data_IF_530623534851
#
_entry.id   IF_530623534851
#
_cell.length_a   1.000
_cell.length_b   1.000
_cell.length_c   1.000
_cell.angle_alpha   90.00
_cell.angle_beta   90.00
_cell.angle_gamma   90.00
#
_symmetry.space_group_name_H-M   'P 1'
#
loop_
_entity.id
_entity.type
_entity.pdbx_description
1 polymer ?
#
# COMPACT_ATOMS: atom_id res chain seq x y z
N UNK A 1 5.83 24.47 4.53
CA UNK A 1 5.55 24.82 5.91
C UNK A 1 5.45 23.02 6.46
N UNK A 2 5.79 22.95 7.32
CA UNK A 2 5.32 22.06 8.03
C UNK A 2 4.60 21.76 9.49
N UNK A 3 3.22 21.68 9.43
CA UNK A 3 2.66 21.56 10.64
C UNK A 3 2.24 19.98 11.17
N UNK A 4 2.22 20.21 12.56
CA UNK A 4 1.79 19.18 13.52
C UNK A 4 0.48 19.28 13.71
N UNK A 5 -0.32 18.08 13.02
CA UNK A 5 -1.61 17.84 12.80
C UNK A 5 -2.41 16.16 13.50
N UNK A 6 -3.14 16.13 14.24
CA UNK A 6 -3.83 14.97 14.38
C UNK A 6 -4.64 15.01 13.24
N UNK A 7 -4.66 14.10 12.41
CA UNK A 7 -6.03 13.94 11.51
C UNK A 7 -7.45 13.44 11.72
N UNK A 8 -6.96 12.66 13.10
CA UNK A 8 -8.68 12.25 13.32
C UNK A 8 -9.57 13.66 14.59
N UNK A 9 -8.73 14.60 14.47
CA UNK A 9 -9.21 16.10 14.78
C UNK A 9 -9.74 17.16 13.42
N UNK A 10 -10.85 17.68 13.88
CA UNK A 10 -11.10 18.33 13.06
C UNK A 10 -10.11 19.46 12.95
N UNK A 11 -9.76 19.91 11.20
CA UNK A 11 -9.05 20.87 10.94
C UNK A 11 -9.44 21.63 9.46
N UNK A 12 -9.39 22.94 9.88
CA UNK A 12 -9.71 23.81 8.72
C UNK A 12 -8.70 24.25 7.91
N UNK A 13 -7.53 24.24 7.85
CA UNK A 13 -6.00 24.81 7.48
C UNK A 13 -5.88 26.55 8.55
N UNK A 14 -4.64 26.80 7.61
CA UNK A 14 -4.30 28.17 8.23
C UNK A 14 -5.23 28.93 7.32
N UNK A 15 -5.74 30.12 8.12
CA UNK A 15 -6.57 31.13 8.24
C UNK A 15 -6.15 31.67 6.36
N UNK A 16 -6.96 31.79 5.54
CA UNK A 16 -6.48 32.47 4.11
C UNK A 16 -5.47 32.14 3.31
N UNK A 17 -5.14 30.25 3.60
CA UNK A 17 -5.05 29.76 2.32
C UNK A 17 -5.65 28.86 1.90
N UNK A 18 -5.20 28.53 0.93
CA UNK A 18 -6.37 27.77 -0.24
C UNK A 18 -5.47 26.52 -0.75
N UNK A 19 -5.83 25.77 -0.97
CA UNK A 19 -5.01 24.17 -1.62
C UNK A 19 -6.00 23.99 -2.34
N UNK A 20 -5.03 23.81 -3.89
CA UNK A 20 -5.74 23.30 -4.94
C UNK A 20 -5.30 21.81 -5.14
N UNK A 21 -4.31 21.02 -4.25
CA UNK A 21 -4.42 19.57 -4.57
C UNK A 21 -4.31 19.02 -3.19
N UNK A 22 -4.96 18.03 -2.40
CA UNK A 22 -4.65 17.42 -1.46
C UNK A 22 -4.43 15.95 -1.60
N UNK A 23 -3.28 15.27 -1.37
CA UNK A 23 -3.10 14.18 -0.79
C UNK A 23 -3.04 13.25 0.45
N UNK A 24 -4.38 12.83 0.67
CA UNK A 24 -4.84 12.15 2.14
C UNK A 24 -3.60 10.77 1.97
N UNK A 25 -2.74 10.76 2.23
CA UNK A 25 -1.73 9.73 2.70
C UNK A 25 -1.85 9.35 4.02
N UNK A 26 -2.38 9.83 5.09
CA UNK A 26 -2.36 9.18 6.47
C UNK A 26 -3.61 7.96 6.49
N UNK A 27 -3.10 7.03 7.03
CA UNK A 27 -3.18 6.00 7.47
C UNK A 27 -2.60 4.55 8.57
N UNK A 28 -2.81 3.99 8.88
CA UNK A 28 -1.94 3.17 9.71
C UNK A 28 -2.26 2.05 8.42
N UNK A 29 -0.84 1.59 7.81
CA UNK A 29 -0.98 0.69 7.03
C UNK A 29 -0.35 -0.63 6.86
N UNK A 30 0.34 -0.64 8.11
CA UNK A 30 1.39 -1.82 8.36
C UNK A 30 0.60 -3.02 8.83
N UNK A 31 0.32 -4.38 8.66
CA UNK A 31 0.03 -5.50 9.16
C UNK A 31 -0.08 -5.63 10.39
N UNK A 32 1.04 -5.84 10.84
CA UNK A 32 1.42 -5.86 12.34
C UNK A 32 0.94 -4.73 13.08
N UNK A 33 0.81 -3.08 12.56
CA UNK A 33 0.42 -1.80 13.40
C UNK A 33 -0.97 -1.87 13.22
N UNK A 34 -1.43 -2.37 12.20
CA UNK A 34 -2.99 -2.13 12.26
C UNK A 34 -3.91 -3.16 13.23
N UNK A 35 -3.49 -4.25 13.45
CA UNK A 35 -3.86 -5.31 14.35
C UNK A 35 -3.60 -4.92 15.54
N UNK A 36 -2.84 -4.31 16.25
CA UNK A 36 -2.53 -3.75 17.60
C UNK A 36 -2.90 -2.54 17.60
N UNK A 37 -3.49 -1.65 16.47
CA UNK A 37 -4.52 -0.25 16.60
C UNK A 37 -5.56 -0.28 15.93
N UNK A 38 -6.19 -1.25 16.13
CA UNK A 38 -7.29 -1.50 15.11
C UNK A 38 -8.52 -0.15 15.32
N UNK A 39 -8.82 0.46 16.07
CA UNK A 39 -9.76 1.23 16.66
C UNK A 39 -9.61 3.00 16.05
N UNK A 40 -7.83 2.89 16.40
CA UNK A 40 -6.94 4.09 15.84
C UNK A 40 -6.82 3.56 14.34
N UNK A 41 -6.91 3.09 13.72
CA UNK A 41 -6.95 2.73 12.44
C UNK A 41 -8.11 3.14 11.50
N UNK A 42 -9.34 2.92 12.01
CA UNK A 42 -10.80 2.55 11.99
C UNK A 42 -11.17 4.61 12.06
N UNK A 43 -10.26 5.25 13.13
CA UNK A 43 -10.43 6.74 13.02
C UNK A 43 -9.89 7.67 12.24
N UNK A 44 -8.58 6.87 12.18
CA UNK A 44 -7.50 7.72 10.83
C UNK A 44 -8.15 7.46 9.65
N UNK A 45 -8.82 6.17 9.19
CA UNK A 45 -9.19 5.86 8.32
C UNK A 45 -10.21 6.34 7.45
N UNK A 46 -11.48 6.29 8.37
CA UNK A 46 -12.94 7.32 8.43
C UNK A 46 -12.93 8.69 8.77
N UNK A 47 -12.91 9.00 10.32
CA UNK A 47 -12.76 10.42 10.49
C UNK A 47 -11.37 11.14 10.07
N UNK A 48 -10.14 10.54 9.60
CA UNK A 48 -9.48 11.49 9.26
C UNK A 48 -9.26 11.20 7.52
N UNK A 49 -9.91 10.49 7.19
CA UNK A 49 -10.52 11.12 5.35
C UNK A 49 -11.80 11.98 5.69
N UNK A 50 -12.91 11.61 6.19
CA UNK A 50 -14.39 12.90 6.43
C UNK A 50 -13.55 14.57 6.64
N UNK A 51 -12.72 15.00 7.57
CA UNK A 51 -11.97 15.80 7.72
C UNK A 51 -11.25 16.60 6.40
N UNK A 52 -10.30 15.82 6.23
CA UNK A 52 -9.47 15.95 4.25
C UNK A 52 -11.07 16.48 3.59
N UNK A 53 -11.87 15.38 3.19
CA UNK A 53 -12.94 16.13 2.54
C UNK A 53 -13.71 17.07 2.58
N UNK A 54 -14.17 17.24 3.55
CA UNK A 54 -14.36 19.02 4.35
C UNK A 54 -13.77 19.94 4.44
N UNK A 55 -11.96 19.77 3.70
CA UNK A 55 -11.27 20.67 4.05
C UNK A 55 -11.10 21.02 2.41
N UNK A 56 -11.59 19.67 1.30
CA UNK A 56 -11.44 19.88 -0.07
C UNK A 56 -12.34 21.04 -0.22
N UNK A 57 -13.62 20.40 0.08
CA UNK A 57 -15.21 21.17 -0.01
C UNK A 57 -14.80 22.58 0.35
N UNK A 58 -13.94 23.17 1.55
CA UNK A 58 -14.36 24.58 2.12
C UNK A 58 -13.48 25.18 1.22
N UNK A 59 -12.15 24.83 0.81
CA UNK A 59 -11.12 25.29 0.32
C UNK A 59 -11.54 25.31 -1.49
N UNK A 60 -12.60 24.52 -2.06
CA UNK A 60 -12.93 24.21 -3.27
C UNK A 60 -11.89 23.68 -3.98
N UNK A 61 -11.29 22.58 -3.18
CA UNK A 61 -9.87 22.12 -3.80
C UNK A 61 -10.41 21.76 -5.15
N UNK A 62 -8.88 21.71 -6.55
CA UNK A 62 -9.26 21.20 -7.64
C UNK A 62 -9.28 19.77 -7.56
N UNK A 63 -8.19 19.17 -6.43
CA UNK A 63 -8.47 17.69 -6.36
C UNK A 63 -8.15 17.27 -5.13
N UNK A 64 -8.88 15.87 -4.57
CA UNK A 64 -8.46 15.31 -3.25
C UNK A 64 -7.87 13.96 -3.59
N UNK A 65 -6.97 13.11 -3.62
CA UNK A 65 -6.50 12.11 -4.04
C UNK A 65 -6.56 11.55 -2.50
N UNK A 66 -7.06 10.51 -2.63
CA UNK A 66 -7.56 9.42 -1.48
C UNK A 66 -6.81 7.63 -2.11
N UNK A 67 -5.94 7.52 -1.09
CA UNK A 67 -5.41 6.16 -1.05
C UNK A 67 -6.08 5.01 -0.09
N UNK A 68 -7.12 4.41 -1.33
CA UNK A 68 -7.64 2.88 -1.13
C UNK A 68 -6.42 1.86 -0.86
N UNK A 69 -6.41 0.93 -1.53
CA UNK A 69 -6.01 -0.79 -0.99
C UNK A 69 -6.35 -1.55 -2.13
N UNK A 70 -5.76 -2.19 -2.37
CA UNK A 70 -5.81 -3.39 -3.29
C UNK A 70 -6.23 -4.19 -2.12
N UNK A 71 -6.27 -4.29 -0.77
CA UNK A 71 -6.35 -5.15 0.16
C UNK A 71 -8.26 -5.24 0.25
N UNK A 72 -8.97 -4.50 -0.29
CA UNK A 72 -11.04 -4.14 -0.56
C UNK A 72 -11.27 -5.29 -1.23
N UNK A 73 -9.78 -6.17 -1.80
CA UNK A 73 -10.26 -7.12 -2.77
C UNK A 73 -10.41 -8.55 -1.97
N UNK A 74 -10.11 -8.14 -0.94
CA UNK A 74 -10.07 -9.43 0.12
C UNK A 74 -8.54 -10.70 -1.25
N UNK A 75 -9.46 -12.21 -0.71
CA UNK A 75 -9.21 -12.86 -1.52
C UNK A 75 -9.83 -13.43 -3.09
N UNK A 76 -9.16 -12.80 -3.88
CA UNK A 76 -10.71 -12.74 -5.07
C UNK A 76 -10.17 -14.37 -5.64
N UNK A 77 -11.41 -14.94 -6.18
CA UNK A 77 -11.64 -16.04 -6.85
C UNK A 77 -10.25 -16.15 -8.10
N UNK A 78 -9.84 -17.37 -8.64
CA UNK A 78 -9.16 -17.19 -9.78
C UNK A 78 -9.78 -16.61 -10.75
N UNK A 79 -10.97 -17.09 -11.38
CA UNK A 79 -11.14 -16.27 -12.77
C UNK A 79 -11.65 -14.65 -12.66
N UNK A 80 -11.52 -13.86 -11.32
CA UNK A 80 -11.32 -12.66 -10.81
C UNK A 80 -9.70 -12.21 -10.99
N UNK A 81 -8.58 -12.94 -11.06
CA UNK A 81 -7.22 -12.28 -11.21
C UNK A 81 -6.83 -12.45 -13.10
N UNK A 82 -6.51 -11.52 -13.01
CA UNK A 82 -6.11 -10.09 -12.76
C UNK A 82 -7.63 -9.37 -12.40
N UNK A 83 -7.16 -8.84 -11.22
CA UNK A 83 -8.74 -8.26 -10.66
C UNK A 83 -8.70 -6.84 -10.88
N UNK A 84 -9.76 -6.75 -11.38
CA UNK A 84 -10.64 -5.25 -12.36
C UNK A 84 -11.15 -4.68 -11.19
N UNK A 85 -11.13 -3.11 -11.17
CA UNK A 85 -11.92 -2.04 -10.60
C UNK A 85 -13.70 -2.85 -10.09
N UNK A 86 -14.21 -3.37 -11.25
CA UNK A 86 -15.75 -3.33 -11.60
C UNK A 86 -15.67 -4.93 -10.25
N UNK A 87 -14.95 -5.43 -9.93
CA UNK A 87 -15.28 -6.61 -8.69
C UNK A 87 -15.26 -6.12 -7.21
N UNK A 88 -16.26 -6.23 -6.93
CA UNK A 88 -16.61 -6.09 -5.49
C UNK A 88 -16.24 -6.78 -3.96
N UNK A 89 -15.30 -7.51 -4.37
CA UNK A 89 -13.65 -7.69 -3.17
C UNK A 89 -14.79 -8.85 -2.45
N UNK A 90 -14.41 -9.98 -1.84
CA UNK A 90 -14.20 -10.76 -0.91
C UNK A 90 -13.28 -10.78 0.38
N UNK A 91 -13.98 -10.08 1.51
CA UNK A 91 -13.44 -8.83 2.70
C UNK A 91 -14.57 -9.79 3.50
N UNK A 92 -13.64 -9.91 4.72
CA UNK A 92 -14.26 -10.18 6.11
C UNK A 92 -14.78 -9.39 6.35
N UNK A 93 -15.88 -9.37 6.92
CA UNK A 93 -16.61 -7.91 8.19
C UNK A 93 -16.00 -8.48 9.21
N UNK A 94 -15.41 -9.19 9.97
CA UNK A 94 -14.86 -9.71 11.20
C UNK A 94 -13.54 -10.46 11.11
N UNK A 95 -12.84 -9.84 12.11
CA UNK A 95 -11.49 -10.54 11.89
C UNK A 95 -10.12 -9.52 12.17
N UNK A 96 -8.98 -9.97 12.23
CA UNK A 96 -7.86 -9.20 12.57
C UNK A 96 -7.41 -8.22 11.48
N UNK A 97 -7.74 -7.92 9.92
CA UNK A 97 -7.67 -7.31 9.08
C UNK A 97 -8.90 -6.56 8.59
N UNK A 98 -10.50 -6.94 9.37
CA UNK A 98 -11.01 -5.92 9.01
C UNK A 98 -11.24 -4.57 9.34
N UNK A 99 -10.62 -3.85 10.26
CA UNK A 99 -10.32 -2.61 10.70
C UNK A 99 -9.57 -1.64 9.56
N UNK A 100 -8.99 -2.60 8.55
CA UNK A 100 -8.26 -1.84 7.73
C UNK A 100 -8.96 -1.91 6.53
N UNK A 101 -9.71 -3.24 5.34
CA UNK A 101 -9.96 -3.59 4.59
C UNK A 101 -11.09 -2.79 4.75
N UNK A 102 -12.33 -2.79 5.51
CA UNK A 102 -13.38 -2.34 5.53
C UNK A 102 -13.69 -0.77 5.44
N UNK A 103 -12.40 0.03 6.48
CA UNK A 103 -11.97 1.21 6.65
C UNK A 103 -11.72 1.74 5.28
N UNK A 104 -10.88 1.14 4.45
CA UNK A 104 -10.60 1.71 3.02
C UNK A 104 -11.88 1.23 2.07
N UNK A 105 -12.57 0.64 2.05
CA UNK A 105 -14.20 0.35 1.27
C UNK A 105 -14.57 1.66 1.51
N UNK A 106 -14.91 1.64 2.89
CA UNK A 106 -15.67 2.75 3.20
C UNK A 106 -15.04 4.23 2.94
N UNK A 107 -13.70 4.21 2.86
CA UNK A 107 -13.35 5.45 2.40
C UNK A 107 -13.63 5.71 0.91
N UNK A 108 -13.85 4.82 0.21
CA UNK A 108 -14.01 4.88 -1.51
C UNK A 108 -15.74 5.50 -1.53
N UNK A 109 -16.37 4.81 -0.70
CA UNK A 109 -17.85 5.23 -0.24
C UNK A 109 -17.87 6.75 -0.07
N UNK A 110 -16.89 7.48 1.16
CA UNK A 110 -16.99 8.49 1.35
C UNK A 110 -16.86 9.71 0.06
N UNK A 111 -15.59 9.21 -0.41
CA UNK A 111 -15.34 9.88 -1.73
C UNK A 111 -16.43 10.02 -2.49
N UNK A 112 -16.93 8.79 -3.15
CA UNK A 112 -18.38 9.18 -3.92
C UNK A 112 -19.64 9.81 -3.32
N UNK A 113 -20.02 9.65 -1.87
CA UNK A 113 -20.71 10.79 -1.28
C UNK A 113 -20.55 11.65 -1.74
N UNK A 114 -18.99 12.65 -1.20
CA UNK A 114 -18.66 13.80 -0.89
C UNK A 114 -18.87 14.51 -2.47
N UNK A 115 -18.54 13.88 -3.27
CA UNK A 115 -18.82 14.09 -5.14
C UNK A 115 -20.11 14.46 -5.51
N UNK A 116 -21.09 12.96 -5.28
CA UNK A 116 -22.50 13.47 -5.51
C UNK A 116 -23.05 14.40 -4.81
N UNK A 117 -22.96 14.79 -3.74
CA UNK A 117 -24.00 15.37 -2.73
C UNK A 117 -23.07 16.98 -2.88
N UNK A 118 -21.72 17.04 -2.88
CA UNK A 118 -20.84 18.19 -3.03
C UNK A 118 -20.26 18.36 -4.01
N UNK A 119 -20.16 18.43 -5.22
CA UNK A 119 -18.89 18.09 -6.06
C UNK A 119 -17.50 18.74 -5.67
N UNK A 120 -17.50 17.74 -4.50
CA UNK A 120 -15.87 17.44 -4.30
C UNK A 120 -15.07 16.47 -5.21
N UNK A 121 -14.18 17.10 -5.91
CA UNK A 121 -13.37 16.67 -6.83
C UNK A 121 -12.18 15.31 -6.23
N UNK A 122 -12.79 14.23 -6.11
CA UNK A 122 -12.42 13.17 -5.17
C UNK A 122 -11.95 12.23 -6.09
N UNK A 123 -10.36 11.91 -6.00
CA UNK A 123 -9.44 10.64 -7.01
C UNK A 123 -9.31 9.70 -5.97
N UNK A 124 -9.65 8.22 -6.68
CA UNK A 124 -9.40 6.90 -5.68
C UNK A 124 -8.41 6.24 -6.12
N UNK A 125 -7.34 5.97 -6.02
CA UNK A 125 -6.46 4.80 -6.22
C UNK A 125 -6.31 3.95 -5.64
N UNK A 126 -6.40 2.57 -5.73
CA UNK A 126 -5.89 0.97 -5.26
C UNK A 126 -4.56 0.66 -5.44
N UNK A 127 -3.42 1.01 -4.71
CA UNK A 127 -2.18 0.50 -4.41
C UNK A 127 -2.31 -0.83 -4.26
N UNK A 128 -1.29 -1.41 -5.45
CA UNK A 128 -0.75 -2.87 -5.29
C UNK A 128 0.95 -3.10 -5.25
N UNK A 129 1.03 -3.52 -3.83
CA UNK A 129 2.58 -3.85 -3.68
C UNK A 129 3.37 -2.76 -3.91
N UNK A 130 3.46 -1.94 -3.32
CA UNK A 130 4.40 -1.04 -3.66
C UNK A 130 5.52 -1.26 -2.87
N UNK A 131 6.78 -1.45 -3.47
CA UNK A 131 8.10 -1.41 -2.91
C UNK A 131 8.95 -0.06 -3.65
N UNK A 132 10.09 -0.26 -2.86
CA UNK A 132 11.35 1.37 -3.07
C UNK A 132 11.67 1.74 -1.67
N UNK A 133 12.96 2.67 -2.08
CA UNK A 133 13.72 3.27 -1.38
C UNK A 133 12.57 4.74 -0.29
N UNK A 134 12.82 4.12 0.75
CA UNK A 134 12.38 4.83 1.90
C UNK A 134 11.29 3.51 2.70
N UNK A 135 11.26 2.55 2.19
CA UNK A 135 10.14 2.23 3.40
C UNK A 135 10.93 1.15 4.56
N UNK A 136 10.69 1.56 5.37
CA UNK A 136 11.23 1.32 6.92
C UNK A 136 11.19 -0.12 6.75
N UNK A 137 12.37 -0.70 7.61
CA UNK A 137 12.99 -2.36 8.11
C UNK A 137 12.30 -2.75 8.66
N UNK A 138 11.53 -1.88 9.66
CA UNK A 138 10.45 -2.75 10.78
C UNK A 138 9.08 -2.86 10.29
N UNK A 139 8.99 -2.28 8.81
CA UNK A 139 7.07 -2.21 8.56
C UNK A 139 6.43 -3.62 8.55
N UNK A 140 7.20 -4.80 8.54
CA UNK A 140 6.48 -6.25 8.68
C UNK A 140 6.12 -6.67 7.41
N UNK A 141 6.14 -5.89 6.47
CA UNK A 141 5.75 -6.46 5.08
C UNK A 141 6.93 -7.35 4.56
N UNK A 142 6.83 -8.04 3.20
CA UNK A 142 7.84 -9.23 3.24
C UNK A 142 9.04 -8.62 2.27
N UNK A 143 8.94 -7.71 1.85
CA UNK A 143 10.13 -7.00 0.94
C UNK A 143 11.31 -6.10 2.21
N UNK A 144 10.84 -5.20 3.02
CA UNK A 144 11.64 -4.88 4.05
C UNK A 144 12.17 -6.09 4.92
N UNK A 145 11.27 -7.77 5.00
CA UNK A 145 11.88 -8.35 5.91
C UNK A 145 12.48 -9.02 5.65
N UNK A 146 13.24 -9.39 3.77
CA UNK A 146 13.76 -10.26 3.11
C UNK A 146 15.19 -9.05 3.27
N UNK A 147 15.17 -8.33 2.82
CA UNK A 147 15.88 -7.07 2.97
C UNK A 147 16.71 -6.92 4.51
N UNK A 148 16.27 -7.15 5.66
CA UNK A 148 16.75 -6.77 6.48
C UNK A 148 17.27 -8.50 6.58
N UNK A 149 17.15 -9.60 6.64
CA UNK A 149 17.69 -10.62 6.34
C UNK A 149 18.94 -10.46 6.45
N UNK A 150 19.26 -10.17 4.54
CA UNK A 150 20.35 -9.71 3.56
C UNK A 150 21.14 -8.91 4.13
N UNK A 151 20.59 -7.79 5.05
CA UNK A 151 21.61 -6.95 5.57
C UNK A 151 22.43 -7.49 6.55
N UNK A 152 21.79 -8.24 7.36
CA UNK A 152 22.29 -8.99 8.51
C UNK A 152 22.99 -10.76 8.25
N UNK A 153 23.30 -10.43 6.90
CA UNK A 153 23.83 -11.62 6.45
C UNK A 153 23.15 -13.30 6.56
N UNK A 154 21.71 -13.38 7.16
CA UNK A 154 21.05 -14.33 7.31
C UNK A 154 20.50 -15.05 6.13
N UNK A 155 19.77 -15.90 6.51
CA UNK A 155 19.14 -16.64 5.92
C UNK A 155 17.43 -16.00 5.21
N UNK A 156 17.06 -15.71 3.98
CA UNK A 156 15.60 -15.23 4.01
C UNK A 156 14.57 -16.43 4.62
N UNK A 157 13.74 -15.80 5.71
CA UNK A 157 12.87 -16.73 6.10
C UNK A 157 11.16 -16.89 6.15
N UNK A 158 10.57 -17.26 5.27
CA UNK A 158 9.20 -17.49 4.95
C UNK A 158 8.54 -18.14 5.81
N UNK A 159 7.43 -16.85 6.32
CA UNK A 159 6.65 -17.31 7.24
C UNK A 159 5.63 -18.44 7.12
N UNK A 160 5.29 -18.33 5.65
CA UNK A 160 4.38 -19.54 4.89
C UNK A 160 4.80 -20.35 4.02
N UNK A 161 4.15 -21.43 3.39
CA UNK A 161 5.19 -22.30 2.73
C UNK A 161 5.74 -21.24 1.22
N UNK A 162 5.53 -20.05 1.09
CA UNK A 162 6.05 -19.07 0.25
C UNK A 162 5.24 -19.29 -1.43
N UNK A 163 4.11 -19.97 -1.48
CA UNK A 163 3.50 -20.34 -2.43
C UNK A 163 2.43 -19.18 -2.74
N UNK A 164 2.49 -18.52 -1.66
CA UNK A 164 1.03 -17.25 -2.12
C UNK A 164 2.01 -16.15 -3.65
N UNK A 165 1.35 -15.23 -4.92
CA UNK A 165 1.94 -15.20 -5.68
C UNK A 165 1.21 -13.44 -5.17
N UNK A 166 2.69 -12.42 -5.61
CA UNK A 166 1.87 -11.31 -6.07
C UNK A 166 2.81 -10.21 -6.91
N UNK A 167 2.23 -9.20 -7.63
CA UNK A 167 3.49 -8.67 -8.55
C UNK A 167 3.79 -7.27 -7.69
N UNK A 168 4.63 -6.97 -8.02
CA UNK A 168 5.29 -5.68 -7.49
C UNK A 168 5.52 -4.29 -7.82
N UNK A 169 5.16 -3.11 -7.62
CA UNK A 169 5.54 -1.89 -8.38
C UNK A 169 6.24 -1.24 -7.71
N UNK A 170 7.15 -0.54 -8.57
CA UNK A 170 8.50 0.05 -8.00
C UNK A 170 7.91 1.85 -8.13
N UNK A 171 8.59 1.85 -6.30
CA UNK A 171 8.17 3.44 -6.12
C UNK A 171 7.70 4.51 -7.44
N UNK A 172 8.64 4.69 -7.95
CA UNK A 172 8.76 5.62 -9.32
C UNK A 172 7.28 5.10 -10.22
N UNK A 173 6.96 4.43 -10.65
CA UNK A 173 5.88 3.94 -11.33
C UNK A 173 4.79 4.32 -10.33
N UNK A 174 4.75 3.51 -9.27
CA UNK A 174 3.24 4.12 -8.36
C UNK A 174 3.29 5.43 -8.38
N UNK A 175 4.41 6.58 -7.82
CA UNK A 175 4.00 7.66 -8.29
C UNK A 175 3.57 8.54 -8.87
N UNK A 176 3.98 8.09 -10.27
CA UNK A 176 3.55 8.06 -11.42
C UNK A 176 1.88 8.22 -11.98
N UNK A 177 1.69 6.67 -11.34
CA UNK A 177 0.06 6.66 -11.15
C UNK A 177 -0.82 7.18 -10.27
N UNK A 178 -0.30 7.75 -9.52
CA UNK A 178 -0.82 8.45 -8.44
C UNK A 178 -0.91 10.14 -8.72
N UNK A 179 -0.11 10.32 -9.83
CA UNK A 179 -0.20 11.91 -9.80
C UNK A 179 -0.92 11.73 -11.21
N UNK A 180 -0.74 11.38 -11.97
CA UNK A 180 -1.94 10.88 -13.14
C UNK A 180 -3.22 10.81 -12.81
N UNK A 181 -3.66 10.06 -11.67
CA UNK A 181 -5.09 10.25 -11.19
C UNK A 181 -5.47 11.24 -10.46
N UNK A 182 -4.45 11.66 -9.86
CA UNK A 182 -4.96 13.09 -9.25
C UNK A 182 -5.27 14.27 -10.14
N UNK A 183 -4.06 14.47 -11.37
CA UNK A 183 -4.46 15.21 -12.48
C UNK A 183 -5.59 15.13 -13.26
N UNK A 184 -6.32 13.90 -13.43
CA UNK A 184 -6.68 13.39 -14.63
C UNK A 184 -8.26 14.09 -14.07
N UNK A 185 -9.11 13.92 -15.22
CA UNK A 185 -10.55 14.66 -15.04
C UNK A 185 -11.80 13.40 -14.41
N UNK A 186 -11.40 12.06 -14.25
CA UNK A 186 -12.04 11.26 -13.81
C UNK A 186 -12.36 11.44 -12.34
N UNK A 187 -13.40 11.69 -11.81
CA UNK A 187 -13.69 12.19 -10.34
C UNK A 187 -14.80 10.47 -9.40
N UNK A 188 -14.79 10.62 -8.79
CA UNK A 188 -14.91 9.47 -8.01
C UNK A 188 -14.81 8.06 -8.27
N UNK A 189 -14.22 7.84 -9.00
CA UNK A 189 -13.50 6.82 -9.69
C UNK A 189 -12.01 5.82 -9.60
N UNK A 190 -12.29 4.56 -8.89
CA UNK A 190 -10.87 3.91 -8.35
C UNK A 190 -10.38 3.51 -9.49
N UNK A 191 -8.83 3.79 -9.16
CA UNK A 191 -7.83 3.13 -10.34
C UNK A 191 -6.97 2.42 -9.95
N UNK A 192 -6.74 0.84 -10.78
CA UNK A 192 -5.97 -0.17 -10.10
C UNK A 192 -4.46 0.68 -10.25
N UNK A 193 -3.33 1.26 -9.28
CA UNK A 193 -2.14 1.39 -9.77
C UNK A 193 -0.65 0.27 -9.13
N UNK A 194 -0.06 -0.25 -10.30
CA UNK A 194 0.64 -1.57 -9.48
C UNK A 194 1.72 -1.80 -10.94
N UNK A 195 2.15 -2.92 -11.10
CA UNK A 195 2.83 -3.54 -12.18
C UNK A 195 1.20 -4.65 -12.33
N UNK A 196 1.25 -5.57 -13.48
CA UNK A 196 0.64 -6.82 -13.93
C UNK A 196 1.70 -7.58 -13.72
N UNK A 197 3.04 -7.91 -14.18
CA UNK A 197 3.97 -8.63 -14.31
C UNK A 197 5.54 -8.08 -13.25
N UNK A 198 6.53 -8.98 -13.19
CA UNK A 198 5.77 -10.41 -13.28
C UNK A 198 4.86 -10.86 -11.61
N UNK A 199 4.11 -11.82 -12.21
CA UNK A 199 3.69 -12.30 -10.78
C UNK A 199 4.51 -13.21 -11.02
N UNK A 200 4.94 -13.31 -9.15
CA UNK A 200 6.10 -13.89 -8.76
C UNK A 200 5.55 -14.34 -6.92
N UNK A 201 5.85 -15.90 -7.03
CA UNK A 201 6.09 -16.25 -6.09
C UNK A 201 7.18 -15.57 -4.78
N UNK A 202 6.47 -15.93 -3.67
CA UNK A 202 6.99 -15.18 -2.22
C UNK A 202 8.37 -16.05 -1.85
N UNK A 203 8.61 -17.41 -2.40
CA UNK A 203 9.70 -18.07 -2.68
C UNK A 203 10.29 -17.67 -3.72
N UNK A 204 10.20 -17.44 -4.82
CA UNK A 204 10.86 -16.93 -6.11
C UNK A 204 11.31 -15.52 -5.77
N UNK A 205 10.46 -14.42 -5.15
CA UNK A 205 11.21 -13.07 -4.44
C UNK A 205 12.18 -13.21 -4.13
N UNK A 206 12.28 -14.35 -2.80
CA UNK A 206 13.13 -14.39 -2.26
C UNK A 206 14.45 -14.95 -2.58
N UNK A 207 14.35 -15.72 -3.80
CA UNK A 207 15.75 -16.26 -4.39
C UNK A 207 16.22 -15.30 -5.44
N UNK A 208 15.18 -14.77 -6.15
CA UNK A 208 15.78 -13.59 -7.01
C UNK A 208 16.29 -12.42 -5.86
N UNK A 209 15.94 -12.27 -4.64
CA UNK A 209 16.44 -10.87 -4.18
C UNK A 209 18.00 -11.27 -3.62
N UNK A 210 18.37 -13.01 -3.48
CA UNK A 210 19.43 -13.32 -2.91
C UNK A 210 20.49 -12.99 -4.26
N UNK A 211 20.12 -13.48 -5.61
CA UNK A 211 20.61 -13.00 -6.60
C UNK A 211 21.52 -11.67 -6.87
N UNK A 212 20.31 -11.16 -6.73
CA UNK A 212 20.51 -9.28 -6.74
C UNK A 212 21.36 -8.76 -5.99
N UNK A 213 21.66 -9.80 -4.76
CA UNK A 213 22.62 -9.03 -3.16
C UNK A 213 23.81 -9.84 -3.76
N UNK A 214 24.13 -10.57 -4.60
CA UNK A 214 25.16 -11.56 -4.60
C UNK A 214 25.34 -12.59 -3.37
N UNK A 215 24.43 -12.86 -2.33
CA UNK A 215 24.44 -13.80 -1.12
C UNK A 215 24.39 -15.21 -1.29
N UNK A 216 25.60 -15.56 -0.79
CA UNK A 216 25.54 -17.10 -0.93
C UNK A 216 24.53 -18.01 0.37
N UNK A 217 23.30 -17.09 0.78
CA UNK A 217 22.31 -17.24 1.85
C UNK A 217 20.97 -18.35 1.28
N UNK A 218 20.14 -18.81 1.63
CA UNK A 218 19.21 -19.57 1.32
C UNK A 218 17.78 -18.96 1.26
N UNK A 219 16.46 -19.27 0.42
CA UNK A 219 15.47 -19.11 1.20
C UNK A 219 15.11 -20.63 2.37
N UNK A 220 14.77 -20.05 3.47
CA UNK A 220 14.17 -21.30 4.20
C UNK A 220 12.59 -20.68 4.57
N UNK A 221 12.06 -22.02 4.95
CA UNK A 221 10.74 -22.32 5.59
C UNK A 221 10.35 -22.44 6.96
N UNK A 222 10.01 -21.06 8.09
CA UNK A 222 10.06 -21.30 9.04
C UNK A 222 8.28 -20.30 9.66
N UNK A 223 7.74 -21.80 10.04
CA UNK A 223 5.72 -21.25 9.92
C UNK A 223 5.71 -20.16 10.80
N UNK A 224 4.86 -18.98 10.73
CA UNK A 224 5.08 -18.10 11.88
C UNK A 224 4.64 -18.37 13.28
N UNK A 225 4.62 -18.24 14.39
CA UNK A 225 4.17 -18.78 15.26
C UNK A 225 2.77 -17.65 15.92
N UNK A 226 2.58 -16.79 15.16
CA UNK A 226 1.45 -15.71 15.10
C UNK A 226 0.09 -16.29 14.43
N UNK A 227 -0.65 -17.11 15.34
CA UNK A 227 -2.03 -17.87 14.64
C UNK A 227 -2.51 -16.79 14.19
N UNK A 228 -2.87 -15.86 13.93
CA UNK A 228 -3.72 -15.30 12.84
C UNK A 228 -3.00 -14.53 11.42
N UNK A 229 -1.46 -14.98 11.63
CA UNK A 229 -0.84 -14.39 10.53
C UNK A 229 -1.28 -14.50 8.73
N UNK A 230 -1.62 -15.48 9.12
CA UNK A 230 -2.12 -15.95 7.61
C UNK A 230 -3.98 -15.81 7.48
N UNK A 231 -4.46 -15.52 8.34
CA UNK A 231 -6.04 -15.07 8.53
C UNK A 231 -6.27 -13.87 7.48
N UNK A 232 -7.20 -14.01 6.54
CA UNK A 232 -7.85 -13.42 5.31
C UNK A 232 -6.63 -12.83 4.78
N UNK A 233 -5.45 -13.61 4.84
CA UNK A 233 -4.49 -13.00 3.94
C UNK A 233 -4.41 -13.73 1.98
N UNK A 234 -4.54 -13.03 1.26
CA UNK A 234 -4.67 -13.45 -0.03
C UNK A 234 -4.12 -14.72 -0.78
N UNK A 235 -4.30 -15.38 -1.46
CA UNK A 235 -3.31 -16.42 -2.18
C UNK A 235 -2.59 -15.71 -3.52
N UNK A 236 -3.53 -14.70 -4.24
CA UNK A 236 -2.77 -14.13 -5.47
C UNK A 236 -3.21 -12.49 -5.20
N UNK A 237 -2.55 -11.86 -6.05
CA UNK A 237 -3.14 -10.59 -5.60
C UNK A 237 -2.14 -9.67 -7.04
N UNK A 238 -2.73 -9.73 -8.03
CA UNK A 238 -2.69 -9.32 -9.60
C UNK A 238 -3.56 -7.81 -10.05
N UNK A 239 -3.39 -6.82 -10.37
CA UNK A 239 -3.74 -5.96 -11.41
C UNK A 239 -4.54 -6.25 -12.27
N UNK A 240 -5.85 -5.88 -12.77
CA UNK A 240 -5.88 -5.54 -14.14
C UNK A 240 -5.37 -4.20 -14.00
N UNK A 241 -5.15 -3.59 -15.48
CA UNK A 241 -4.49 -2.52 -15.47
C UNK A 241 -5.39 -1.70 -16.43
N UNK A 242 -6.12 -2.14 -16.84
CA UNK A 242 -6.76 -1.77 -18.63
C UNK A 242 -7.14 -0.33 -18.25
N UNK A 243 -8.36 -0.56 -17.10
CA UNK A 243 -8.70 1.23 -16.84
C UNK A 243 -7.47 1.98 -17.22
N UNK A 244 -6.47 1.83 -15.89
CA UNK A 244 -5.29 2.66 -16.08
C UNK A 244 -4.80 3.25 -17.20
N UNK A 245 -4.56 2.39 -18.01
CA UNK A 245 -3.87 2.77 -19.06
C UNK A 245 -4.92 2.94 -20.01
N UNK A 246 -5.79 2.95 -20.52
CA UNK A 246 -7.06 3.63 -21.28
C UNK A 246 -7.39 5.01 -20.81
N UNK A 247 -7.80 5.12 -19.67
CA UNK A 247 -8.06 6.65 -19.07
C UNK A 247 -6.89 7.37 -18.42
N UNK A 248 -6.17 6.60 -17.95
CA UNK A 248 -4.88 7.41 -17.86
C UNK A 248 -3.82 7.59 -18.25
N UNK A 249 -3.74 7.14 -19.32
CA UNK A 249 -2.09 6.43 -19.82
C UNK A 249 -1.18 5.67 -19.09
N UNK A 250 -1.35 5.35 -17.85
CA UNK A 250 -0.68 4.84 -17.07
C UNK A 250 0.14 3.49 -17.40
N UNK A 251 1.23 3.42 -17.43
CA UNK A 251 2.50 2.33 -17.65
C UNK A 251 3.68 2.04 -16.58
N UNK A 252 3.51 1.22 -16.10
CA UNK A 252 4.48 0.98 -15.50
C UNK A 252 5.81 0.25 -16.20
N UNK A 253 6.86 0.99 -15.60
CA UNK A 253 8.12 0.90 -16.71
C UNK A 253 9.53 0.18 -16.17
N UNK A 254 9.21 0.19 -14.32
CA UNK A 254 10.72 -0.29 -13.97
C UNK A 254 10.32 -1.58 -13.76
N UNK A 255 11.05 -2.88 -14.28
CA UNK A 255 11.08 -4.20 -14.29
C UNK A 255 12.34 -4.13 -12.75
N UNK A 256 11.45 -5.23 -12.23
CA UNK A 256 11.35 -6.19 -10.87
C UNK A 256 12.54 -6.15 -9.93
N UNK A 257 13.54 -6.96 -10.61
CA UNK A 257 15.08 -6.65 -10.71
C UNK A 257 15.68 -5.89 -10.12
N UNK A 258 15.21 -4.61 -11.24
CA UNK A 258 15.89 -3.07 -11.11
C UNK A 258 15.83 -2.59 -10.03
N UNK A 259 14.45 -2.60 -9.90
CA UNK A 259 13.87 -2.02 -8.66
C UNK A 259 14.01 -2.55 -7.39
N UNK A 260 14.47 -3.97 -7.77
CA UNK A 260 15.06 -4.73 -5.82
C UNK A 260 16.56 -4.05 -5.87
N UNK A 261 17.37 -4.39 -6.76
CA UNK A 261 18.84 -3.52 -6.96
C UNK A 261 18.36 -2.45 -6.53
N UNK A 262 18.09 -1.20 -6.27
CA UNK A 262 17.45 -0.13 -6.36
C UNK A 262 17.63 0.72 -4.57
N UNK A 263 16.26 -0.93 -4.29
CA UNK A 263 15.78 -0.45 -2.85
C UNK A 263 16.64 -1.01 -1.77
N UNK A 264 17.38 -1.93 -1.92
CA UNK A 264 18.87 -2.33 -1.82
C UNK A 264 19.66 -2.13 -1.06
N UNK A 265 20.17 -1.42 -2.73
CA UNK A 265 21.28 -0.37 -2.43
C UNK A 265 20.84 0.97 -1.71
N UNK A 266 20.04 1.42 -1.47
CA UNK A 266 19.60 2.43 -0.80
C UNK A 266 19.52 1.93 1.04
N UNK A 267 19.08 0.90 1.37
CA UNK A 267 19.17 0.18 2.26
C UNK A 267 20.96 0.27 3.25
N UNK A 268 21.51 -0.43 1.96
CA UNK A 268 22.83 -0.49 2.43
C UNK A 268 23.53 0.49 2.78
N UNK A 269 23.02 1.86 1.94
CA UNK A 269 23.71 3.23 1.83
C UNK A 269 23.03 4.04 3.32
N UNK A 270 21.97 4.10 3.82
CA UNK A 270 20.86 4.98 4.60
C UNK A 270 20.85 4.30 5.72
N UNK A 271 20.58 3.03 6.14
CA UNK A 271 20.20 2.51 7.09
C UNK A 271 21.55 1.97 8.13
N UNK A 272 21.51 2.30 9.11
CA UNK A 272 22.92 1.93 9.99
C UNK A 272 22.40 0.51 10.95
N UNK A 273 23.37 0.06 11.10
CA UNK A 273 23.54 -1.52 11.50
C UNK A 273 22.67 -0.93 13.16
N UNK A 274 22.31 -0.17 13.80
CA UNK A 274 21.79 0.24 14.78
C UNK A 274 19.89 0.38 14.34
N UNK A 275 19.89 0.53 13.34
CA UNK A 275 18.19 0.21 13.21
C UNK A 275 18.03 -1.52 12.77
N UNK A 276 18.69 -2.13 12.19
CA UNK A 276 19.32 -3.44 12.34
C UNK A 276 18.90 -4.34 13.51
N UNK A 277 19.75 -3.75 14.85
CA UNK A 277 19.73 -3.71 15.72
C UNK A 277 18.46 -3.48 17.03
N UNK A 278 17.47 -2.71 16.82
CA UNK A 278 16.86 -1.99 17.30
C UNK A 278 15.04 -3.45 16.99
N UNK A 279 15.46 -4.19 16.21
CA UNK A 279 14.25 -4.99 15.23
C UNK A 279 14.56 -6.13 16.43
N UNK A 280 15.78 -6.67 17.26
CA UNK A 280 15.82 -7.78 17.63
C UNK A 280 15.48 -7.41 19.12
N UNK A 281 15.09 -6.42 19.60
CA UNK A 281 14.35 -6.50 20.89
C UNK A 281 12.75 -6.63 21.12
N UNK A 282 12.29 -6.46 20.09
CA UNK A 282 11.24 -6.84 19.98
C UNK A 282 10.19 -8.20 19.89
N UNK A 283 10.72 -9.16 20.29
CA UNK A 283 10.06 -10.15 20.02
C UNK A 283 9.58 -10.54 21.86
#
# INVERSE_FOLDING_TARGET
QLLRQDITKPWTGPAGDRFDFIIHGASIASPKVYRQYPLETLDTNISGLRHMLELAKSHRAESILYFSSSEIYGDPPAHEIPTNEAYRGNVSCIGPRACYDESKRLGETLCYLYHQQHGVRAKIVRPFNNFGPGLRLADGRVLPDFCRDILADRDIVLRSDGSPTRTFCYVSDALTGYLLTLLSSNHAEPFNIGSDSPEISMRELGRMLLEVAGSKRKVIHTPSEEVDYLTDNPNRRCPNLAKSRSLLGYTPLVDLRFGLSRMLQWYKQFVGLEELAKDERVG
#
